data_IF_547532843817
#
_entry.id   IF_547532843817
#
_cell.length_a   1.000
_cell.length_b   1.000
_cell.length_c   1.000
_cell.angle_alpha   90.00
_cell.angle_beta   90.00
_cell.angle_gamma   90.00
#
_symmetry.space_group_name_H-M   'P 1'
#
loop_
_entity.id
_entity.type
_entity.pdbx_description
1 polymer ?
#
# COMPACT_ATOMS: atom_id res chain seq x y z
N UNK A 1 -23.00 2.47 25.51
CA UNK A 1 -22.56 1.10 25.05
C UNK A 1 -22.02 -0.09 26.59
N UNK A 2 -22.48 -0.99 26.05
CA UNK A 2 -21.89 -2.00 26.78
C UNK A 2 -20.85 -2.61 26.42
N UNK A 3 -20.00 -3.27 27.14
CA UNK A 3 -18.29 -3.97 26.95
C UNK A 3 -18.71 -4.66 25.80
N UNK A 4 -19.69 -5.62 25.73
CA UNK A 4 -20.18 -6.74 24.58
C UNK A 4 -19.90 -6.09 23.18
N UNK A 5 -20.59 -5.00 23.11
CA UNK A 5 -21.09 -4.03 21.88
C UNK A 5 -19.50 -3.27 21.21
N UNK A 6 -18.59 -3.28 22.03
CA UNK A 6 -17.51 -2.37 22.10
C UNK A 6 -16.67 -3.59 21.53
N UNK A 7 -16.67 -4.60 21.93
CA UNK A 7 -15.88 -5.84 21.23
C UNK A 7 -16.33 -6.33 20.06
N UNK A 8 -17.80 -6.63 19.81
CA UNK A 8 -18.16 -6.96 18.64
C UNK A 8 -18.04 -5.70 17.53
N UNK A 9 -17.60 -4.43 17.82
CA UNK A 9 -17.21 -3.25 16.70
C UNK A 9 -16.02 -3.35 16.55
N UNK A 10 -15.16 -4.20 17.51
CA UNK A 10 -13.58 -3.72 17.24
C UNK A 10 -13.01 -5.48 16.58
N UNK A 11 -13.97 -6.82 16.95
CA UNK A 11 -13.56 -7.67 16.13
C UNK A 11 -13.91 -7.30 14.32
N UNK A 12 -15.21 -6.67 14.19
CA UNK A 12 -15.91 -6.13 12.93
C UNK A 12 -14.59 -5.58 12.02
N UNK A 13 -14.21 -4.51 13.08
CA UNK A 13 -13.12 -3.59 12.40
C UNK A 13 -12.13 -4.28 11.80
N UNK A 14 -11.17 -5.02 12.69
CA UNK A 14 -10.51 -5.68 12.72
C UNK A 14 -9.97 -7.23 11.81
N UNK A 15 -11.57 -7.76 11.02
CA UNK A 15 -11.81 -8.84 9.97
C UNK A 15 -11.90 -7.78 8.91
N UNK A 16 -12.54 -6.32 8.89
CA UNK A 16 -12.37 -5.55 7.87
C UNK A 16 -10.78 -5.13 7.25
N UNK A 17 -9.80 -4.55 8.34
CA UNK A 17 -8.67 -4.43 7.97
C UNK A 17 -7.75 -5.66 7.67
N UNK A 18 -8.00 -7.02 7.55
CA UNK A 18 -7.52 -8.12 7.20
C UNK A 18 -7.74 -8.18 5.54
N UNK A 19 -9.08 -8.18 5.61
CA UNK A 19 -9.64 -8.47 4.16
C UNK A 19 -9.03 -7.07 3.30
N UNK A 20 -9.02 -5.90 3.63
CA UNK A 20 -8.59 -5.13 2.93
C UNK A 20 -6.84 -5.34 3.02
N UNK A 21 -6.24 -5.69 3.88
CA UNK A 21 -4.48 -5.77 3.51
C UNK A 21 -4.75 -7.21 2.52
N UNK A 22 -5.40 -8.00 2.64
CA UNK A 22 -5.45 -9.43 1.98
C UNK A 22 -5.46 -8.96 0.60
N UNK A 23 -6.71 -7.86 -0.22
CA UNK A 23 -7.01 -7.27 -1.13
C UNK A 23 -5.74 -6.54 -1.94
N UNK A 24 -5.09 -5.55 -0.82
CA UNK A 24 -3.91 -5.01 -1.23
C UNK A 24 -2.82 -5.72 -1.71
N UNK A 25 -2.93 -6.65 -0.69
CA UNK A 25 -1.53 -7.82 -0.97
C UNK A 25 -1.39 -8.87 -2.14
N UNK A 26 -3.12 -9.31 -2.22
CA UNK A 26 -3.10 -9.85 -3.57
C UNK A 26 -3.57 -9.67 -4.49
N UNK A 27 -3.68 -8.26 -5.15
CA UNK A 27 -4.43 -8.01 -6.30
C UNK A 27 -3.19 -6.36 -6.12
N UNK A 28 -3.03 -5.86 -5.91
CA UNK A 28 -2.08 -4.75 -5.94
C UNK A 28 -0.59 -4.40 -5.94
N UNK A 29 -0.45 -5.68 -5.42
CA UNK A 29 1.21 -5.96 -5.44
C UNK A 29 1.26 -6.76 -6.27
N UNK A 30 2.57 -6.63 -7.29
CA UNK A 30 3.74 -7.60 -8.03
C UNK A 30 4.54 -8.39 -7.12
N UNK A 31 4.62 -9.98 -7.12
CA UNK A 31 5.40 -10.90 -6.64
C UNK A 31 6.84 -9.73 -6.13
N UNK A 32 7.82 -9.49 -6.88
CA UNK A 32 8.53 -8.61 -6.82
C UNK A 32 8.53 -7.77 -6.09
N UNK A 33 7.10 -6.56 -5.68
CA UNK A 33 6.85 -5.62 -4.94
C UNK A 33 6.54 -6.40 -3.13
N UNK A 34 6.16 -7.45 -3.25
CA UNK A 34 6.02 -8.15 -2.33
C UNK A 34 7.09 -8.75 -1.57
N UNK A 35 8.18 -9.30 -2.13
CA UNK A 35 9.36 -9.74 -2.21
C UNK A 35 10.33 -8.44 -1.45
N UNK A 36 10.47 -7.66 -2.30
CA UNK A 36 11.08 -6.20 -1.21
C UNK A 36 9.90 -5.90 -0.38
N UNK A 37 8.84 -5.65 0.06
CA UNK A 37 7.74 -5.40 1.27
C UNK A 37 8.54 -6.17 2.15
N UNK A 38 8.56 -8.02 1.61
CA UNK A 38 9.18 -8.72 2.88
C UNK A 38 10.51 -8.09 3.61
N UNK A 39 11.67 -8.62 2.55
CA UNK A 39 12.82 -8.14 3.14
C UNK A 39 12.87 -7.09 3.95
N UNK A 40 12.35 -5.94 3.73
CA UNK A 40 12.24 -4.47 4.09
C UNK A 40 11.26 -4.62 5.63
N UNK A 41 10.46 -5.44 5.77
CA UNK A 41 9.55 -5.08 7.01
C UNK A 41 9.53 -7.00 7.64
N UNK A 42 10.19 -7.86 7.56
CA UNK A 42 10.82 -9.08 7.64
C UNK A 42 10.39 -9.34 9.15
N UNK A 43 10.40 -8.35 9.95
CA UNK A 43 10.23 -8.57 11.32
C UNK A 43 8.20 -8.73 11.53
N UNK A 44 8.21 -8.09 10.76
CA UNK A 44 6.00 -8.27 11.08
C UNK A 44 5.56 -9.53 10.59
N UNK A 45 6.91 -10.29 9.79
CA UNK A 45 5.95 -11.60 8.75
C UNK A 45 6.70 -13.11 9.71
N UNK A 46 5.94 -13.89 10.32
CA UNK A 46 6.25 -15.15 10.87
C UNK A 46 6.02 -16.25 9.67
N UNK A 47 7.01 -16.96 9.18
CA UNK A 47 6.94 -18.23 8.56
C UNK A 47 7.14 -19.53 9.54
N UNK A 48 6.50 -20.56 9.15
CA UNK A 48 6.83 -21.66 9.79
C UNK A 48 7.65 -22.40 9.12
N UNK A 49 7.51 -22.72 7.47
CA UNK A 49 8.40 -23.36 6.71
C UNK A 49 8.72 -22.29 5.46
N UNK A 50 9.10 -22.93 4.53
CA UNK A 50 9.48 -22.17 3.23
C UNK A 50 8.54 -22.16 2.60
N UNK A 51 7.70 -23.10 1.82
CA UNK A 51 6.30 -22.93 1.61
C UNK A 51 5.61 -22.35 1.58
N UNK A 52 5.25 -21.45 3.11
CA UNK A 52 4.92 -20.36 3.67
C UNK A 52 5.10 -19.16 2.91
N UNK A 53 7.07 -18.73 2.71
CA UNK A 53 7.46 -17.98 2.25
C UNK A 53 6.76 -17.95 0.20
N UNK A 54 6.67 -19.06 0.05
CA UNK A 54 6.51 -19.10 -1.58
C UNK A 54 4.88 -18.51 -1.76
N UNK A 55 3.89 -18.93 -0.79
CA UNK A 55 2.74 -18.79 -0.37
C UNK A 55 2.74 -17.14 -0.30
N UNK A 56 3.02 -16.82 0.50
CA UNK A 56 3.29 -14.96 0.88
C UNK A 56 3.77 -14.41 -0.32
N UNK A 57 4.62 -14.59 -1.10
CA UNK A 57 5.55 -13.80 -2.25
C UNK A 57 4.19 -14.00 -3.14
N UNK A 58 3.43 -15.51 -3.63
CA UNK A 58 3.05 -15.31 -4.51
C UNK A 58 1.48 -14.84 -4.28
N UNK A 59 1.19 -14.10 -2.98
CA UNK A 59 0.27 -13.21 -3.02
C UNK A 59 -1.23 -14.52 -2.87
N UNK A 60 -0.91 -15.58 -2.43
CA UNK A 60 -1.92 -16.37 -2.02
C UNK A 60 -2.20 -16.74 -0.61
N UNK A 61 -1.17 -16.29 0.22
CA UNK A 61 -1.39 -15.47 1.62
C UNK A 61 -0.86 -14.36 1.88
N UNK A 62 -1.51 -13.67 3.32
CA UNK A 62 -0.67 -12.69 3.77
C UNK A 62 -0.71 -13.09 5.68
N UNK A 63 0.96 -12.86 6.16
CA UNK A 63 0.56 -13.06 7.48
C UNK A 63 1.58 -12.22 7.86
N UNK A 64 1.46 -11.05 7.47
CA UNK A 64 1.94 -9.43 8.35
C UNK A 64 1.16 -8.87 8.52
N UNK A 65 1.49 -7.31 9.25
CA UNK A 65 0.89 -6.70 10.04
C UNK A 65 0.22 -6.25 9.07
N UNK A 66 -1.40 -6.13 8.99
CA UNK A 66 -2.59 -5.66 8.10
C UNK A 66 -2.12 -4.29 8.04
N UNK A 67 -2.75 -3.72 9.65
CA UNK A 67 -2.32 -2.15 9.97
C UNK A 67 -0.78 -1.46 9.29
N UNK A 68 -0.08 -2.02 9.25
CA UNK A 68 1.28 -1.60 9.00
C UNK A 68 1.64 -1.64 7.57
N UNK A 69 0.61 -2.44 6.54
CA UNK A 69 0.97 -3.04 5.27
C UNK A 69 -0.02 -1.59 4.44
N UNK A 70 -1.28 -1.80 5.03
CA UNK A 70 -2.17 -0.46 4.62
C UNK A 70 -1.80 0.61 4.65
N UNK A 71 -1.10 1.29 6.02
CA UNK A 71 -0.57 2.44 6.16
C UNK A 71 0.35 2.91 5.42
N UNK A 72 1.51 1.85 5.26
CA UNK A 72 2.92 1.68 4.17
C UNK A 72 2.10 2.03 2.57
N UNK A 73 0.72 1.31 2.13
CA UNK A 73 0.30 1.81 0.53
C UNK A 73 -0.01 2.90 0.24
N UNK A 74 -0.98 3.83 1.62
CA UNK A 74 -1.62 5.13 1.41
C UNK A 74 -0.24 6.05 1.59
N UNK A 75 0.98 5.74 2.22
CA UNK A 75 2.11 6.64 1.90
C UNK A 75 2.38 6.30 0.90
N UNK A 76 2.95 5.89 0.09
CA UNK A 76 3.14 5.27 -1.24
C UNK A 76 2.19 6.32 -2.28
N UNK A 77 0.97 6.01 -2.38
CA UNK A 77 0.18 6.57 -3.02
C UNK A 77 0.07 7.89 -3.12
N UNK A 78 0.10 8.32 -1.50
CA UNK A 78 0.36 9.83 -1.38
C UNK A 78 1.31 10.92 -2.22
N UNK A 79 2.35 10.18 -1.97
CA UNK A 79 3.60 10.49 -2.89
C UNK A 79 3.98 10.40 -4.19
N UNK A 80 3.27 9.72 -4.05
CA UNK A 80 2.89 9.03 -6.28
C UNK A 80 2.21 10.64 -6.82
N UNK A 81 0.95 10.60 -6.16
CA UNK A 81 -0.02 11.58 -6.35
C UNK A 81 0.56 13.07 -6.10
N UNK A 82 1.45 13.25 -5.02
CA UNK A 82 1.86 14.19 -5.01
C UNK A 82 3.10 14.52 -6.21
N UNK A 83 4.04 13.18 -6.87
CA UNK A 83 4.69 13.16 -7.30
C UNK A 83 4.14 13.73 -8.75
N UNK A 84 3.10 13.02 -9.14
CA UNK A 84 2.12 13.20 -10.57
C UNK A 84 1.88 14.83 -10.61
N UNK A 85 1.41 15.48 -9.18
CA UNK A 85 0.42 16.67 -9.30
C UNK A 85 1.73 17.99 -9.95
N UNK A 86 3.18 17.42 -9.29
CA UNK A 86 4.10 18.86 -9.38
C UNK A 86 4.80 18.67 -10.70
N UNK A 87 4.93 17.20 -11.25
CA UNK A 87 4.91 16.98 -12.95
C UNK A 87 3.88 17.78 -13.39
N UNK A 88 2.78 17.77 -13.32
CA UNK A 88 1.78 18.09 -14.45
C UNK A 88 2.05 19.73 -14.35
N UNK A 89 2.26 20.68 -13.07
CA UNK A 89 2.88 21.81 -12.88
C UNK A 89 3.70 22.50 -13.79
N UNK A 90 4.75 21.31 -13.30
CA UNK A 90 5.97 21.65 -14.39
C UNK A 90 5.72 21.69 -15.73
N UNK A 91 4.93 20.92 -16.42
CA UNK A 91 4.52 20.64 -17.99
C UNK A 91 3.49 22.11 -18.14
N UNK A 92 2.95 22.33 -17.31
CA UNK A 92 2.19 23.56 -17.79
C UNK A 92 3.17 24.67 -17.73
N UNK A 93 3.73 24.59 -16.67
CA UNK A 93 4.85 26.17 -16.71
C UNK A 93 5.78 25.85 -17.64
N UNK A 94 6.64 25.13 -18.37
CA UNK A 94 6.92 24.89 -19.43
C UNK A 94 6.22 25.27 -20.89
N UNK A 95 4.75 24.82 -20.98
CA UNK A 95 4.28 24.89 -22.23
C UNK A 95 3.78 26.76 -21.93
N UNK A 96 3.56 27.26 -20.82
CA UNK A 96 3.27 28.67 -20.67
C UNK A 96 4.68 29.42 -21.09
N UNK A 97 5.44 29.27 -20.69
CA UNK A 97 6.90 29.59 -21.19
C UNK A 97 7.08 29.44 -22.57
N UNK A 98 6.98 28.34 -23.39
CA UNK A 98 7.55 28.19 -24.28
C UNK A 98 6.42 29.09 -25.67
N UNK A 99 4.88 29.42 -25.16
CA UNK A 99 3.75 29.94 -25.43
C UNK A 99 4.40 32.01 -25.50
N UNK A 100 5.10 32.02 -24.31
CA UNK A 100 5.33 33.33 -23.76
C UNK A 100 6.69 33.77 -25.17
N UNK A 101 7.90 32.82 -25.05
CA UNK A 101 8.30 32.61 -26.32
C UNK A 101 8.28 33.08 -27.49
N UNK A 102 7.09 32.45 -27.99
CA UNK A 102 6.93 32.30 -29.32
C UNK A 102 6.20 33.84 -29.34
N UNK A 103 5.34 34.20 -28.73
CA UNK A 103 4.61 35.54 -28.96
C UNK A 103 5.61 36.90 -29.22
N UNK A 104 6.65 36.64 -28.71
CA UNK A 104 7.84 37.59 -28.12
C UNK A 104 9.20 37.59 -29.00
#
# INVERSE_FOLDING_TARGET
>A
MKPDERLAELVENSARFDDEAWKAWAQCLSPTERLAYIRKHRSHFRFTDYDEVIAVVRGRRFTGCSSQLLRWRDRIRARTLQSALLFLVAVWLGIIWLAVRLIR
#
